data_IF_640214272524
#
_entry.id   IF_640214272524
#
_cell.length_a   1.000
_cell.length_b   1.000
_cell.length_c   1.000
_cell.angle_alpha   90.00
_cell.angle_beta   90.00
_cell.angle_gamma   90.00
#
_symmetry.space_group_name_H-M   'P 1'
#
loop_
_entity.id
_entity.type
_entity.pdbx_description
1 polymer ?
#
# COMPACT_ATOMS: atom_id res chain seq x y z
N UNK A 1 -1.53 19.15 23.44
CA UNK A 1 -0.57 18.45 21.97
C UNK A 1 -1.25 16.97 21.68
N UNK A 2 -1.78 16.55 20.54
CA UNK A 2 -2.77 15.56 20.09
C UNK A 2 -1.69 14.10 20.54
N UNK A 3 -1.76 13.20 21.54
CA UNK A 3 -0.88 12.11 21.63
C UNK A 3 -1.73 11.15 20.33
N UNK A 4 -2.60 11.00 20.11
CA UNK A 4 -3.06 9.89 18.85
C UNK A 4 -2.40 10.60 17.67
N UNK A 5 -1.59 11.65 17.28
CA UNK A 5 -0.60 11.40 16.47
C UNK A 5 0.89 11.49 16.74
N UNK A 6 1.42 11.26 18.34
CA UNK A 6 2.53 11.07 18.66
C UNK A 6 3.33 10.04 18.11
N UNK A 7 3.03 8.76 18.03
CA UNK A 7 2.94 7.14 17.26
C UNK A 7 3.62 7.67 15.92
N UNK A 8 2.79 7.90 15.23
CA UNK A 8 2.87 8.37 13.73
C UNK A 8 4.20 9.06 13.51
N UNK A 9 4.33 10.38 14.33
CA UNK A 9 5.28 11.29 13.97
C UNK A 9 6.77 10.85 15.05
N UNK A 10 6.73 10.01 15.06
CA UNK A 10 7.43 9.28 15.87
C UNK A 10 8.16 7.80 14.77
N UNK A 11 7.28 7.29 14.43
CA UNK A 11 7.73 6.36 13.10
C UNK A 11 8.17 7.35 11.71
N UNK A 12 7.06 8.53 11.48
CA UNK A 12 8.10 8.99 10.23
C UNK A 12 9.68 9.53 10.40
N UNK A 13 9.42 10.00 11.79
CA UNK A 13 11.11 10.56 12.08
C UNK A 13 12.01 9.63 11.93
N UNK A 14 11.63 8.10 12.41
CA UNK A 14 12.26 6.99 12.66
C UNK A 14 12.45 6.66 11.31
N UNK A 15 11.80 6.86 10.30
CA UNK A 15 12.23 6.09 8.67
C UNK A 15 12.77 7.20 7.99
N UNK A 16 12.67 8.38 8.23
CA UNK A 16 12.95 9.89 7.68
C UNK A 16 14.94 9.73 8.31
N UNK A 17 15.27 9.40 9.67
CA UNK A 17 16.33 9.13 10.20
C UNK A 17 17.15 8.22 9.06
N UNK A 18 16.84 6.89 8.90
CA UNK A 18 16.91 5.83 8.09
C UNK A 18 17.30 5.89 7.10
N UNK A 19 16.49 6.33 6.61
CA UNK A 19 16.41 7.05 4.64
C UNK A 19 17.64 8.81 5.02
N UNK A 20 17.69 9.19 5.64
CA UNK A 20 18.60 10.41 5.78
C UNK A 20 20.09 8.77 5.88
N UNK A 21 20.22 8.25 6.87
CA UNK A 21 21.62 7.45 7.02
C UNK A 21 21.59 6.86 5.86
N UNK A 22 20.89 6.18 4.94
CA UNK A 22 20.98 5.90 4.06
C UNK A 22 21.27 6.61 2.58
N UNK A 23 21.26 8.22 2.25
CA UNK A 23 21.74 8.85 1.81
C UNK A 23 22.78 9.41 1.65
N UNK A 24 23.60 9.76 3.20
CA UNK A 24 24.55 9.95 3.45
C UNK A 24 25.73 8.36 3.36
N UNK A 25 25.09 7.48 3.74
CA UNK A 25 26.31 6.51 3.26
C UNK A 25 26.68 6.34 1.71
N UNK A 26 25.05 6.46 0.80
CA UNK A 26 25.26 6.63 -0.77
C UNK A 26 26.06 7.65 -1.13
N UNK A 27 25.55 8.77 -1.01
CA UNK A 27 25.90 9.96 -1.93
C UNK A 27 26.83 10.77 -0.89
N UNK A 28 27.12 10.87 0.22
CA UNK A 28 27.60 11.73 1.05
C UNK A 28 26.44 12.75 1.78
N UNK A 29 27.30 13.31 2.66
CA UNK A 29 26.82 14.09 3.81
C UNK A 29 26.20 15.45 2.92
N UNK A 30 26.77 15.75 1.61
CA UNK A 30 26.56 17.17 0.85
C UNK A 30 24.85 16.57 0.24
N UNK A 31 24.50 15.29 0.01
CA UNK A 31 23.17 15.33 -0.76
C UNK A 31 21.93 15.62 0.42
N UNK A 32 22.62 14.96 1.48
CA UNK A 32 21.79 15.01 2.68
C UNK A 32 21.43 16.46 3.03
N UNK A 33 22.64 17.13 3.06
CA UNK A 33 22.48 18.65 3.65
C UNK A 33 21.13 19.68 2.49
N UNK A 34 21.59 19.54 1.35
CA UNK A 34 20.28 19.97 0.27
C UNK A 34 19.42 19.39 0.68
N UNK A 35 18.66 18.02 0.75
CA UNK A 35 17.55 17.86 1.13
C UNK A 35 16.91 18.65 2.08
N UNK A 36 18.10 18.49 3.17
CA UNK A 36 17.15 19.08 4.91
C UNK A 36 16.81 20.77 4.76
N UNK A 37 17.87 21.13 3.69
CA UNK A 37 18.25 22.74 3.71
C UNK A 37 16.76 23.37 2.85
N UNK A 38 16.76 22.64 1.68
CA UNK A 38 15.32 22.56 1.17
C UNK A 38 13.96 22.53 1.83
N UNK A 39 13.93 21.09 2.50
CA UNK A 39 12.66 20.43 3.55
C UNK A 39 12.69 22.26 4.45
N UNK A 40 13.18 22.56 5.17
CA UNK A 40 13.58 23.38 6.06
C UNK A 40 12.95 25.00 5.62
N UNK A 41 13.43 25.17 4.62
CA UNK A 41 13.21 26.29 3.47
C UNK A 41 11.96 26.37 3.48
N UNK A 42 11.17 25.31 2.47
CA UNK A 42 9.76 25.27 2.30
C UNK A 42 9.21 25.22 3.35
N UNK A 43 9.02 24.67 4.46
CA UNK A 43 8.48 24.66 5.84
C UNK A 43 8.38 26.05 6.38
N UNK A 44 9.55 26.98 5.92
CA UNK A 44 9.40 28.37 6.78
C UNK A 44 9.00 29.38 5.93
N UNK A 45 8.96 28.99 4.43
CA UNK A 45 8.44 29.40 3.54
C UNK A 45 6.70 29.54 3.39
N UNK A 46 6.35 28.27 3.97
CA UNK A 46 4.49 28.26 4.10
C UNK A 46 4.41 28.76 5.57
N UNK A 47 5.05 29.58 6.05
CA UNK A 47 4.61 30.00 7.60
C UNK A 47 4.43 31.46 6.83
N UNK A 48 5.08 32.07 6.14
CA UNK A 48 5.02 33.24 5.86
C UNK A 48 6.44 34.35 5.41
N UNK A 49 7.62 33.54 5.41
CA UNK A 49 9.21 34.14 5.49
C UNK A 49 9.16 33.91 4.29
N UNK A 50 9.23 35.41 3.50
CA UNK A 50 9.22 35.60 1.93
C UNK A 50 11.14 35.62 1.80
N UNK A 51 12.16 36.00 3.13
CA UNK A 51 13.29 35.52 2.51
C UNK A 51 13.63 34.14 2.70
N UNK A 52 13.02 33.32 3.25
CA UNK A 52 13.01 31.97 3.01
C UNK A 52 12.37 31.34 1.50
N UNK A 53 11.58 32.11 1.41
CA UNK A 53 11.21 31.85 0.35
C UNK A 53 12.43 32.26 -1.38
N UNK A 54 12.51 33.21 -1.04
CA UNK A 54 13.70 33.93 -2.04
C UNK A 54 14.80 32.91 -1.94
N UNK A 55 15.05 32.33 -0.67
CA UNK A 55 16.23 31.54 -0.37
C UNK A 55 16.52 30.23 -1.03
N UNK A 56 14.86 29.70 -0.71
CA UNK A 56 14.27 28.12 -1.72
C UNK A 56 14.67 28.70 -3.08
N UNK A 57 13.86 29.58 -3.68
CA UNK A 57 14.40 29.72 -5.06
C UNK A 57 15.63 29.70 -5.34
N UNK A 58 16.72 30.33 -5.05
CA UNK A 58 17.93 30.20 -5.54
C UNK A 58 18.58 29.31 -5.13
N UNK A 59 18.44 28.10 -4.05
CA UNK A 59 18.75 26.79 -3.84
C UNK A 59 18.68 26.01 -4.95
N UNK A 60 17.12 26.25 -5.30
CA UNK A 60 16.71 25.17 -6.28
C UNK A 60 16.92 25.39 -7.61
N UNK A 61 17.47 26.88 -8.07
CA UNK A 61 18.02 27.00 -9.01
C UNK A 61 19.61 27.13 -9.49
N UNK A 62 20.32 26.52 -7.95
CA UNK A 62 21.63 26.35 -8.07
C UNK A 62 22.24 24.98 -8.01
N UNK A 63 21.23 23.78 -7.97
CA UNK A 63 20.83 22.66 -8.37
C UNK A 63 21.37 22.36 -10.03
N UNK A 64 22.96 21.60 -9.86
CA UNK A 64 23.60 21.17 -10.65
C UNK A 64 22.53 19.62 -11.29
N UNK A 65 22.63 19.35 -12.87
CA UNK A 65 22.10 18.62 -12.73
C UNK A 65 22.42 16.99 -12.40
N UNK A 66 23.43 16.66 -11.95
CA UNK A 66 23.65 15.62 -11.31
C UNK A 66 22.98 15.51 -9.58
N UNK A 67 22.56 16.02 -9.14
CA UNK A 67 22.21 16.65 -7.80
C UNK A 67 20.58 16.55 -8.31
N UNK A 68 19.66 17.06 -9.46
CA UNK A 68 18.63 16.76 -9.29
C UNK A 68 17.69 15.58 -9.31
N UNK A 69 18.44 14.81 -9.46
CA UNK A 69 17.63 13.17 -9.73
C UNK A 69 17.51 12.73 -8.26
N UNK A 70 18.78 12.82 -7.29
CA UNK A 70 18.99 12.25 -5.84
C UNK A 70 18.42 13.12 -5.21
N UNK A 71 18.58 14.59 -5.46
CA UNK A 71 17.31 15.54 -4.79
C UNK A 71 15.49 15.31 -4.42
N UNK A 72 15.23 14.38 -6.47
CA UNK A 72 13.90 14.29 -6.14
C UNK A 72 13.69 12.98 -5.81
N UNK A 73 14.12 12.07 -6.04
CA UNK A 73 14.42 10.73 -5.64
C UNK A 73 14.05 10.67 -4.04
N UNK A 74 15.14 11.32 -3.41
CA UNK A 74 14.74 11.64 -1.84
C UNK A 74 13.47 12.13 -1.41
N UNK A 75 12.86 13.41 -1.75
CA UNK A 75 11.61 13.67 -1.50
C UNK A 75 10.09 12.50 -1.87
N UNK A 76 10.54 11.94 -3.19
CA UNK A 76 9.53 10.69 -3.15
C UNK A 76 9.80 9.68 -2.64
N UNK A 77 10.59 9.09 -1.86
CA UNK A 77 11.35 8.38 -0.68
C UNK A 77 10.63 8.87 0.24
N UNK A 78 10.96 9.89 0.89
CA UNK A 78 10.55 10.40 1.85
C UNK A 78 8.87 10.85 2.15
N UNK A 79 8.10 10.94 0.82
CA UNK A 79 6.65 10.79 0.77
C UNK A 79 6.07 9.81 0.89
N UNK A 80 7.26 8.55 0.24
CA UNK A 80 6.05 6.94 -0.04
C UNK A 80 6.64 6.57 1.56
N UNK A 81 7.36 7.07 2.50
CA UNK A 81 7.81 6.66 3.67
C UNK A 81 6.45 7.13 4.58
N UNK A 82 6.56 8.45 4.53
CA UNK A 82 5.06 8.89 5.49
C UNK A 82 3.73 8.38 5.02
N UNK A 83 3.78 8.74 3.78
CA UNK A 83 2.35 7.34 3.54
C UNK A 83 2.31 6.22 4.10
N UNK A 84 3.61 5.39 3.87
CA UNK A 84 3.54 4.40 4.75
C UNK A 84 3.12 3.97 6.44
N UNK A 85 4.14 5.36 7.14
CA UNK A 85 3.57 5.36 7.89
C UNK A 85 2.24 6.03 8.60
N UNK A 86 1.54 6.87 7.47
CA UNK A 86 0.33 7.28 7.74
C UNK A 86 -0.69 6.03 7.88
N UNK A 87 -0.52 5.04 6.93
CA UNK A 87 -1.32 3.56 6.62
C UNK A 87 -1.26 2.80 7.80
N UNK A 88 -0.20 2.81 7.88
CA UNK A 88 0.13 1.87 9.72
C UNK A 88 -0.74 2.72 10.48
N UNK A 89 -0.97 3.78 10.52
CA UNK A 89 -1.54 4.80 11.68
C UNK A 89 -3.01 4.24 11.87
N UNK A 90 -3.70 4.16 10.67
CA UNK A 90 -4.91 4.26 10.38
C UNK A 90 -5.72 2.74 10.66
N UNK A 91 -4.49 1.82 9.89
CA UNK A 91 -4.55 0.23 10.93
C UNK A 91 -4.50 -0.20 11.93
N UNK A 92 -3.41 0.56 12.44
CA UNK A 92 -3.09 -0.08 14.15
C UNK A 92 -4.17 0.63 14.82
N UNK A 93 -4.24 -0.74 16.23
CA UNK A 93 -5.61 -0.60 16.87
C UNK A 93 -4.88 0.33 18.07
N UNK A 94 -3.33 1.06 18.09
CA UNK A 94 -3.10 2.05 18.80
C UNK A 94 -3.71 3.35 17.97
N UNK A 95 -4.17 3.49 16.77
CA UNK A 95 -4.01 4.49 16.04
C UNK A 95 -5.84 5.02 15.98
N UNK A 96 -6.19 5.19 14.69
CA UNK A 96 -7.40 4.80 14.08
C UNK A 96 -7.88 3.68 14.46
N UNK A 97 -7.40 2.60 14.15
CA UNK A 97 -7.94 1.40 13.85
C UNK A 97 -8.99 1.40 13.34
N UNK A 98 -8.52 1.45 11.89
CA UNK A 98 -9.92 1.88 10.54
C UNK A 98 -10.44 0.19 10.39
N UNK A 99 -9.60 -0.95 10.62
CA UNK A 99 -10.31 -2.26 10.61
C UNK A 99 -11.09 -2.83 11.81
N UNK A 100 -11.16 -1.55 12.56
CA UNK A 100 -11.94 -2.34 14.07
C UNK A 100 -13.68 -2.81 13.90
N UNK A 101 -13.77 -3.97 13.95
CA UNK A 101 -15.04 -4.34 13.24
C UNK A 101 -16.54 -3.43 14.56
N UNK A 102 -15.98 -2.87 15.25
CA UNK A 102 -17.01 -2.33 16.00
C UNK A 102 -17.91 -1.22 15.17
N UNK A 103 -17.13 -0.68 14.07
CA UNK A 103 -17.72 -0.19 12.96
C UNK A 103 -19.20 -0.31 12.71
N UNK A 104 -19.26 -1.71 12.25
CA UNK A 104 -20.39 -2.17 11.84
C UNK A 104 -21.56 -2.12 13.17
N UNK A 105 -21.13 -2.90 14.12
CA UNK A 105 -21.67 -2.85 15.36
C UNK A 105 -22.75 -1.66 15.55
N UNK A 106 -21.52 -0.44 15.72
CA UNK A 106 -22.47 0.94 15.63
C UNK A 106 -23.44 0.85 14.66
N UNK A 107 -22.79 0.85 13.54
CA UNK A 107 -24.03 0.70 12.01
C UNK A 107 -25.45 0.36 12.78
N UNK A 108 -25.04 -0.62 13.17
CA UNK A 108 -26.37 -1.78 13.02
C UNK A 108 -27.34 -1.01 14.26
N UNK A 109 -26.58 -0.33 15.77
CA UNK A 109 -27.49 0.08 16.39
C UNK A 109 -28.06 1.17 16.45
N UNK A 110 -27.15 2.46 15.67
CA UNK A 110 -27.69 3.59 14.72
C UNK A 110 -29.16 3.48 14.38
N UNK A 111 -28.70 2.12 13.53
CA UNK A 111 -30.39 1.62 12.62
C UNK A 111 -31.51 1.20 13.87
N UNK A 112 -30.83 0.70 14.20
CA UNK A 112 -32.16 0.46 15.23
C UNK A 112 -32.80 1.10 15.94
N UNK A 113 -32.01 2.25 16.54
CA UNK A 113 -31.85 3.79 17.12
C UNK A 113 -33.04 4.35 16.39
N UNK A 114 -33.13 4.36 15.06
CA UNK A 114 -34.31 4.90 14.38
C UNK A 114 -35.33 3.99 13.52
N UNK A 115 -35.29 3.15 14.61
CA UNK A 115 -37.24 2.42 14.50
C UNK A 115 -37.04 1.76 13.30
N UNK A 116 -35.64 1.07 12.60
CA UNK A 116 -35.78 0.02 11.68
C UNK A 116 -35.91 -0.99 12.46
N UNK A 117 -36.94 -2.55 11.53
CA UNK A 117 -36.82 -3.44 12.33
C UNK A 117 -35.88 -4.54 11.85
N UNK A 118 -35.46 -5.77 12.60
CA UNK A 118 -34.47 -6.63 12.77
C UNK A 118 -34.67 -7.23 11.40
N UNK A 119 -35.88 -7.46 10.24
CA UNK A 119 -36.40 -7.94 9.55
C UNK A 119 -36.07 -6.92 8.32
N UNK A 120 -36.59 -5.69 8.12
CA UNK A 120 -35.68 -4.85 7.66
C UNK A 120 -34.57 -4.92 7.27
N UNK A 121 -33.30 -4.84 8.21
CA UNK A 121 -32.08 -4.63 8.03
C UNK A 121 -31.71 -5.69 7.60
N UNK A 122 -32.28 -7.47 7.98
CA UNK A 122 -31.69 -8.94 7.47
C UNK A 122 -32.50 -8.54 5.78
N UNK A 123 -33.54 -7.97 5.41
CA UNK A 123 -33.61 -8.18 4.32
C UNK A 123 -32.53 -7.31 3.47
N UNK A 124 -32.56 -6.31 3.59
CA UNK A 124 -31.55 -5.06 3.39
C UNK A 124 -29.46 -5.79 3.40
N UNK A 125 -29.76 -6.54 4.15
CA UNK A 125 -28.19 -7.29 3.99
C UNK A 125 -28.60 -8.63 3.09
N UNK A 126 -29.69 -9.37 3.09
CA UNK A 126 -29.98 -10.24 1.94
C UNK A 126 -29.54 -9.83 0.48
N UNK A 127 -29.73 -8.32 0.31
CA UNK A 127 -29.92 -7.52 -1.21
C UNK A 127 -28.76 -6.62 -1.38
N UNK A 128 -27.55 -6.99 -0.64
CA UNK A 128 -26.32 -6.64 -0.39
C UNK A 128 -25.24 -6.87 -2.05
N UNK A 129 -25.14 -5.61 -2.58
CA UNK A 129 -24.38 -6.17 -3.67
C UNK A 129 -23.31 -4.82 -3.89
N UNK A 130 -22.14 -5.20 -3.35
CA UNK A 130 -20.95 -4.00 -3.90
C UNK A 130 -19.89 -4.67 -4.84
N UNK A 131 -19.87 -3.61 -5.60
CA UNK A 131 -18.75 -4.14 -7.09
C UNK A 131 -17.63 -3.18 -7.02
N UNK A 132 -16.83 -3.94 -6.78
CA UNK A 132 -15.69 -2.55 -7.09
C UNK A 132 -14.54 -2.76 -8.29
N UNK A 133 -14.61 -1.86 -9.16
CA UNK A 133 -13.79 -2.15 -10.62
C UNK A 133 -12.72 -1.48 -10.51
N UNK A 134 -11.77 -1.97 -10.65
CA UNK A 134 -10.19 -1.95 -10.44
C UNK A 134 -9.47 -1.15 -11.58
N UNK A 135 -9.37 -0.21 -11.73
CA UNK A 135 -8.87 1.04 -12.85
C UNK A 135 -7.30 0.60 -13.31
N UNK A 136 -6.67 0.81 -14.19
CA UNK A 136 -5.44 1.33 -13.93
C UNK A 136 -5.09 3.13 -13.86
N UNK A 137 -3.91 2.81 -12.82
CA UNK A 137 -3.41 4.43 -12.42
C UNK A 137 -2.85 4.75 -13.11
N UNK A 138 -3.16 5.89 -14.00
CA UNK A 138 -2.33 6.68 -14.82
C UNK A 138 -1.33 7.16 -14.64
N UNK A 139 -0.94 7.16 -13.49
CA UNK A 139 0.53 7.66 -12.77
C UNK A 139 1.67 6.93 -12.13
N UNK A 140 1.08 5.79 -12.09
CA UNK A 140 1.58 4.97 -10.69
C UNK A 140 2.66 4.28 -11.55
N UNK A 141 4.10 4.83 -11.45
CA UNK A 141 5.51 4.64 -12.00
C UNK A 141 5.60 3.19 -10.81
N UNK A 142 5.51 3.13 -9.75
CA UNK A 142 6.04 2.24 -9.21
C UNK A 142 5.82 0.97 -9.61
N UNK A 143 7.27 0.48 -9.29
CA UNK A 143 7.16 -1.49 -9.74
C UNK A 143 6.78 -1.86 -8.52
N UNK A 144 6.74 -2.87 -8.85
CA UNK A 144 5.83 -4.32 -8.26
C UNK A 144 6.84 -4.63 -7.03
N UNK A 145 8.08 -4.74 -7.28
CA UNK A 145 9.43 -4.78 -6.00
C UNK A 145 9.13 -3.38 -5.05
N UNK A 146 9.25 -2.58 -5.35
CA UNK A 146 8.64 -1.37 -4.27
C UNK A 146 7.36 -1.52 -3.68
N UNK A 147 6.27 -1.72 -4.30
CA UNK A 147 5.26 -1.87 -3.31
C UNK A 147 5.21 -3.33 -2.05
N UNK A 148 5.56 -4.49 -2.56
CA UNK A 148 6.23 -5.39 -1.79
C UNK A 148 7.21 -5.03 -0.73
N UNK A 149 8.18 -4.07 -0.80
CA UNK A 149 9.38 -3.24 -0.01
C UNK A 149 8.28 -2.81 0.84
N UNK A 150 7.22 -1.80 0.61
CA UNK A 150 6.63 -1.06 1.31
C UNK A 150 5.70 -1.96 2.28
N UNK A 151 5.03 -2.82 1.67
CA UNK A 151 4.75 -3.91 2.58
C UNK A 151 5.12 -4.54 3.80
N UNK A 152 6.37 -5.11 3.68
CA UNK A 152 7.08 -5.24 4.14
C UNK A 152 8.13 -3.97 5.31
N UNK A 153 8.06 -3.38 5.23
CA UNK A 153 8.01 -1.89 5.74
C UNK A 153 7.07 -1.87 6.89
N UNK A 154 5.89 -2.13 6.38
CA UNK A 154 4.25 -1.78 7.13
C UNK A 154 4.30 -2.82 8.48
N UNK A 155 5.14 -4.11 8.02
CA UNK A 155 4.64 -5.51 8.78
C UNK A 155 6.26 -5.05 9.55
N UNK A 156 6.70 -4.66 9.69
CA UNK A 156 8.13 -4.12 10.53
C UNK A 156 7.53 -3.18 11.42
N UNK A 157 7.07 -1.83 10.81
CA UNK A 157 5.87 -0.89 11.84
C UNK A 157 5.52 -1.80 13.08
N UNK A 158 4.10 -2.41 12.31
CA UNK A 158 3.37 -3.33 13.11
C UNK A 158 4.37 -4.33 14.20
N UNK A 159 5.38 -4.65 13.89
CA UNK A 159 6.41 -5.55 14.70
C UNK A 159 6.83 -4.84 15.62
N UNK A 160 7.21 -3.63 15.73
CA UNK A 160 7.89 -2.27 16.29
C UNK A 160 6.95 -2.02 17.10
N UNK A 161 5.86 -1.78 16.72
CA UNK A 161 4.34 -1.19 17.82
C UNK A 161 4.11 -2.58 19.20
N UNK A 162 4.84 -3.74 19.16
CA UNK A 162 4.36 -4.30 20.44
C UNK A 162 5.61 -3.80 21.40
N UNK A 163 5.08 -3.88 22.79
CA UNK A 163 5.04 -3.07 23.85
C UNK A 163 6.22 -4.08 24.86
N UNK A 164 6.08 -5.48 24.38
CA UNK A 164 6.51 -6.50 25.57
C UNK A 164 7.89 -6.77 24.41
N UNK A 165 8.06 -6.48 23.24
CA UNK A 165 9.19 -6.68 22.27
C UNK A 165 10.63 -6.53 23.54
N UNK A 166 11.68 -7.46 22.87
CA UNK A 166 12.76 -7.59 23.30
C UNK A 166 13.74 -6.96 22.66
N UNK A 167 14.86 -6.26 23.83
CA UNK A 167 16.02 -5.23 23.11
C UNK A 167 16.75 -6.57 21.63
N UNK A 168 16.60 -7.60 21.87
CA UNK A 168 17.60 -7.88 20.68
C UNK A 168 16.66 -7.86 19.12
N UNK A 169 15.25 -8.81 19.59
CA UNK A 169 14.72 -8.64 18.67
C UNK A 169 13.85 -7.19 18.15
N UNK A 170 13.66 -5.70 18.54
CA UNK A 170 13.86 -4.78 18.47
C UNK A 170 14.75 -4.48 17.38
N UNK A 171 16.31 -4.40 17.54
CA UNK A 171 17.13 -4.47 17.13
C UNK A 171 17.18 -5.67 15.75
N UNK A 172 16.86 -6.43 15.71
CA UNK A 172 16.55 -7.49 14.48
C UNK A 172 16.09 -6.84 13.58
N UNK A 173 14.61 -6.38 14.08
CA UNK A 173 13.46 -5.57 13.11
C UNK A 173 14.06 -4.30 12.51
N UNK A 174 14.33 -3.30 13.37
CA UNK A 174 15.30 -2.44 12.81
C UNK A 174 16.54 -2.41 12.07
N UNK A 175 17.23 -3.76 12.21
CA UNK A 175 18.28 -4.11 11.36
C UNK A 175 17.30 -4.33 9.75
N UNK A 176 16.51 -4.85 9.85
CA UNK A 176 15.57 -5.36 8.45
C UNK A 176 14.91 -4.31 8.30
N UNK A 177 14.44 -3.16 8.41
CA UNK A 177 13.82 -1.63 7.71
C UNK A 177 14.86 -1.14 7.25
N UNK A 178 15.75 -1.00 7.77
CA UNK A 178 17.21 -0.20 7.19
C UNK A 178 17.79 -1.18 6.02
N UNK A 179 17.54 -2.56 5.76
CA UNK A 179 17.50 -3.04 4.53
C UNK A 179 16.65 -2.82 3.74
N UNK A 180 15.69 -2.67 4.25
CA UNK A 180 14.47 -2.32 3.44
C UNK A 180 14.48 -1.43 2.83
N UNK A 181 15.03 -0.07 3.67
CA UNK A 181 14.83 1.56 3.49
C UNK A 181 16.16 1.65 2.36
N UNK A 182 17.30 1.20 1.93
CA UNK A 182 18.66 0.78 1.44
C UNK A 182 18.26 0.06 0.40
N UNK A 183 17.35 -0.66 0.31
CA UNK A 183 17.15 -2.07 -1.18
C UNK A 183 16.08 -0.92 -1.50
N UNK A 184 15.07 0.31 -1.03
CA UNK A 184 14.23 1.01 -1.54
C UNK A 184 14.93 2.25 -2.35
N UNK A 185 15.99 2.60 -1.44
CA UNK A 185 16.74 3.42 -2.52
C UNK A 185 17.62 3.17 -3.91
N UNK A 186 18.77 2.02 -3.78
CA UNK A 186 18.99 1.59 -4.67
C UNK A 186 18.19 0.95 -5.49
N UNK A 187 16.66 0.24 -6.14
CA UNK A 187 15.94 0.23 -6.86
C UNK A 187 15.44 1.55 -7.55
N UNK A 188 16.16 1.50 -8.65
CA UNK A 188 15.60 2.49 -9.71
C UNK A 188 13.81 2.64 -9.77
N UNK A 189 12.90 3.35 -8.99
CA UNK A 189 11.82 3.39 -9.48
C UNK A 189 11.32 4.44 -10.68
N UNK A 190 12.21 4.71 -11.47
CA UNK A 190 11.42 5.52 -12.58
C UNK A 190 11.36 4.50 -13.98
N UNK A 191 10.17 4.61 -14.62
CA UNK A 191 10.42 3.46 -15.67
C UNK A 191 10.73 4.32 -17.04
N UNK A 192 11.60 3.75 -17.22
CA UNK A 192 12.20 4.18 -18.86
C UNK A 192 11.02 4.46 -20.38
N UNK A 193 10.27 3.17 -20.22
CA UNK A 193 9.25 2.99 -20.91
C UNK A 193 7.83 2.96 -20.26
N UNK A 194 6.76 3.76 -20.70
CA UNK A 194 5.24 3.42 -20.52
C UNK A 194 4.76 2.43 -19.82
N UNK A 195 4.37 1.90 -19.39
CA UNK A 195 3.85 0.16 -18.92
C UNK A 195 2.91 -0.26 -20.30
N UNK A 196 2.75 -1.35 -20.63
CA UNK A 196 1.75 -1.76 -21.55
C UNK A 196 0.82 -1.87 -20.54
N UNK A 197 -0.65 -1.94 -21.61
CA UNK A 197 -1.65 -2.52 -21.17
C UNK A 197 -1.73 -3.81 -20.42
N UNK A 198 -0.87 -4.58 -20.55
CA UNK A 198 -0.75 -5.86 -20.11
C UNK A 198 -0.01 -6.29 -18.72
N UNK A 199 1.08 -4.85 -18.70
CA UNK A 199 2.08 -4.47 -17.65
C UNK A 199 0.85 -3.87 -16.52
N UNK A 200 -0.65 -2.98 -16.90
CA UNK A 200 -1.45 -2.92 -16.11
C UNK A 200 -2.17 -3.95 -15.49
N UNK A 201 -2.93 -4.74 -16.23
CA UNK A 201 -3.38 -6.04 -16.32
C UNK A 201 -2.74 -6.72 -14.96
N UNK A 202 -1.54 -6.85 -15.18
CA UNK A 202 -0.67 -8.12 -14.20
C UNK A 202 -0.36 -7.60 -12.89
N UNK A 203 -0.64 -5.46 -12.81
CA UNK A 203 -0.60 -5.12 -11.74
C UNK A 203 -1.82 -5.48 -10.95
N UNK A 204 -2.99 -5.11 -11.36
CA UNK A 204 -4.48 -5.41 -10.99
C UNK A 204 -4.08 -6.74 -10.25
N UNK A 205 -3.38 -7.62 -11.21
CA UNK A 205 -3.84 -9.44 -10.45
C UNK A 205 -2.73 -9.18 -9.11
N UNK A 206 -2.37 -8.19 -8.97
CA UNK A 206 -0.88 -8.51 -7.99
C UNK A 206 -1.72 -7.79 -6.50
N UNK A 207 -2.76 -6.66 -7.04
CA UNK A 207 -3.44 -6.48 -6.07
C UNK A 207 -4.85 -7.25 -5.37
N UNK A 208 -5.31 -8.04 -6.25
CA UNK A 208 -5.72 -9.72 -6.08
C UNK A 208 -5.20 -10.19 -5.01
N UNK A 209 -4.24 -10.99 -5.74
CA UNK A 209 -3.50 -11.67 -4.79
C UNK A 209 -2.50 -11.56 -3.75
N UNK A 210 -2.03 -10.28 -3.60
CA UNK A 210 -1.22 -9.95 -1.90
C UNK A 210 -2.17 -9.07 -1.15
N UNK A 211 -3.59 -8.38 -1.68
CA UNK A 211 -4.30 -8.10 -0.45
C UNK A 211 -6.04 -8.34 -0.36
N UNK A 212 -6.49 -8.20 -1.78
CA UNK A 212 -7.83 -8.68 -1.66
C UNK A 212 -8.20 -9.69 -1.64
N UNK A 213 -7.79 -11.06 -1.57
CA UNK A 213 -7.10 -12.77 -2.02
C UNK A 213 -7.42 -12.97 -0.04
N UNK A 214 -7.03 -12.37 0.59
CA UNK A 214 -7.45 -12.21 2.44
C UNK A 214 -8.22 -12.11 2.64
N UNK A 215 -8.07 -10.30 2.08
CA UNK A 215 -8.85 -8.92 3.01
C UNK A 215 -9.93 -9.74 2.67
N UNK A 216 -10.71 -9.63 1.32
CA UNK A 216 -12.32 -10.45 1.29
C UNK A 216 -12.96 -11.50 2.30
N UNK A 217 -11.92 -12.17 2.52
CA UNK A 217 -12.74 -13.55 3.30
C UNK A 217 -12.21 -13.19 4.74
N UNK A 218 -11.78 -12.16 5.15
CA UNK A 218 -11.24 -11.61 6.49
C UNK A 218 -12.35 -10.85 6.78
N UNK A 219 -12.90 -9.74 5.82
CA UNK A 219 -14.20 -8.62 5.70
C UNK A 219 -15.42 -9.56 6.14
N UNK A 220 -15.59 -10.56 5.33
CA UNK A 220 -16.79 -11.10 5.23
C UNK A 220 -17.34 -12.38 6.38
N UNK A 221 -15.89 -12.32 7.13
CA UNK A 221 -15.73 -13.42 8.26
C UNK A 221 -16.27 -12.17 9.37
N UNK A 222 -15.28 -10.95 9.50
CA UNK A 222 -16.19 -10.03 10.53
C UNK A 222 -17.83 -9.30 10.58
N UNK A 223 -17.77 -9.12 9.13
CA UNK A 223 -19.25 -9.18 8.93
C UNK A 223 -20.09 -9.93 9.86
N UNK A 224 -19.98 -11.05 9.24
CA UNK A 224 -20.81 -12.50 9.58
C UNK A 224 -21.02 -12.14 11.49
N UNK A 225 -20.18 -12.08 12.18
CA UNK A 225 -19.72 -12.22 13.82
C UNK A 225 -20.18 -10.86 13.90
N UNK A 226 -20.40 -9.81 13.20
CA UNK A 226 -21.00 -8.48 14.02
C UNK A 226 -22.76 -8.61 13.61
N UNK A 227 -23.15 -9.39 12.84
CA UNK A 227 -24.24 -10.21 12.40
C UNK A 227 -24.97 -10.74 13.07
N UNK A 228 -24.23 -12.03 13.24
CA UNK A 228 -24.86 -13.04 14.61
C UNK A 228 -24.67 -12.14 15.80
N UNK A 229 -23.83 -11.49 16.27
CA UNK A 229 -23.92 -10.60 17.69
C UNK A 229 -24.64 -9.47 17.58
N UNK A 230 -25.40 -8.96 16.44
CA UNK A 230 -26.28 -7.88 16.69
C UNK A 230 -27.69 -7.89 16.28
N UNK A 231 -27.79 -8.95 15.11
CA UNK A 231 -28.96 -9.13 14.55
C UNK A 231 -29.81 -10.84 14.65
N UNK A 232 -29.04 -11.81 15.80
CA UNK A 232 -28.98 -13.03 15.78
C UNK A 232 -29.01 -13.54 14.56
N UNK A 233 -28.26 -13.41 13.40
CA UNK A 233 -28.68 -13.73 12.12
C UNK A 233 -26.78 -13.92 11.17
N UNK A 234 -27.01 -15.23 10.32
CA UNK A 234 -25.57 -15.20 9.66
C UNK A 234 -26.12 -15.79 8.35
N UNK A 235 -25.43 -14.32 7.36
CA UNK A 235 -25.46 -15.15 6.00
C UNK A 235 -25.45 -16.50 5.21
N UNK A 236 -25.95 -16.63 4.69
CA UNK A 236 -25.71 -18.31 4.39
C UNK A 236 -24.39 -18.27 3.29
N UNK A 237 -23.66 -19.49 3.68
CA UNK A 237 -22.15 -19.67 2.70
C UNK A 237 -22.23 -19.58 1.44
N UNK A 238 -23.09 -19.31 0.66
CA UNK A 238 -23.26 -19.26 -0.64
C UNK A 238 -23.52 -17.68 -0.89
N UNK A 239 -24.00 -16.73 -0.02
CA UNK A 239 -23.62 -15.24 -0.06
C UNK A 239 -22.37 -14.64 -0.08
N UNK A 240 -22.23 -14.11 -1.40
CA UNK A 240 -20.64 -13.45 -1.56
C UNK A 240 -21.28 -11.90 -1.78
N UNK A 241 -21.55 -11.22 -1.72
CA UNK A 241 -21.85 -9.77 -1.49
C UNK A 241 -20.84 -8.91 -2.80
N UNK A 242 -19.45 -9.04 -2.60
CA UNK A 242 -18.82 -8.38 -2.22
C UNK A 242 -17.68 -8.85 -4.02
N UNK A 243 -17.83 -8.16 -5.08
CA UNK A 243 -17.27 -8.49 -6.22
C UNK A 243 -16.13 -7.43 -6.73
N UNK A 244 -15.07 -8.26 -7.66
CA UNK A 244 -14.09 -7.56 -7.96
C UNK A 244 -14.13 -7.80 -9.90
N UNK A 245 -13.79 -6.62 -10.32
CA UNK A 245 -13.82 -6.35 -11.55
C UNK A 245 -12.91 -5.38 -12.30
N UNK A 246 -12.53 -5.80 -13.46
CA UNK A 246 -11.16 -4.70 -14.01
C UNK A 246 -11.44 -4.31 -15.47
N UNK A 247 -11.14 -3.33 -15.68
CA UNK A 247 -11.22 -2.15 -16.73
C UNK A 247 -9.93 -2.35 -17.20
N UNK A 248 -8.67 -3.15 -16.44
CA UNK A 248 -7.21 -2.51 -16.92
C UNK A 248 -6.78 -4.34 -18.31
N UNK A 249 -6.75 -3.66 -19.90
CA UNK A 249 -6.80 -4.42 -21.17
C UNK A 249 -8.33 -4.58 -21.27
N UNK A 250 -9.63 -3.81 -20.73
CA UNK A 250 -10.86 -4.04 -21.38
C UNK A 250 -11.16 -2.63 -21.64
N UNK A 251 -10.73 -1.42 -21.38
CA UNK A 251 -11.39 0.06 -21.50
C UNK A 251 -10.34 -0.03 -22.69
N UNK A 252 -10.85 0.27 -23.42
CA UNK A 252 -10.48 1.00 -25.36
C UNK A 252 -10.39 2.85 -25.29
N UNK A 253 -11.54 3.15 -24.70
CA UNK A 253 -11.34 4.94 -24.88
C UNK A 253 -10.40 5.49 -24.72
N UNK A 254 -10.19 6.30 -25.32
CA UNK A 254 -8.75 6.93 -25.76
C UNK A 254 -7.55 6.09 -25.86
N UNK A 255 -7.37 5.20 -25.76
CA UNK A 255 -6.09 4.69 -25.41
C UNK A 255 -6.04 3.47 -26.95
N UNK A 256 -5.34 3.77 -27.88
CA UNK A 256 -5.28 3.03 -29.19
C UNK A 256 -4.23 1.60 -28.86
N UNK A 257 -3.69 1.65 -27.70
CA UNK A 257 -2.73 0.56 -27.47
C UNK A 257 -3.59 -0.68 -27.30
N UNK A 258 -5.10 -0.34 -26.43
CA UNK A 258 -5.57 -1.48 -26.16
C UNK A 258 -6.42 -1.72 -27.72
N UNK A 259 -5.24 -3.24 -27.96
CA UNK A 259 -5.93 -3.91 -29.02
C UNK A 259 -7.21 -5.10 -28.74
N UNK A 260 -7.81 -6.04 -29.87
CA UNK A 260 -8.35 -7.08 -29.43
C UNK A 260 -7.54 -8.07 -28.85
N UNK A 261 -6.73 -8.57 -29.43
CA UNK A 261 -5.26 -9.30 -29.03
C UNK A 261 -5.10 -9.26 -27.77
N UNK A 262 -4.54 -7.73 -27.00
CA UNK A 262 -4.65 -7.19 -26.14
C UNK A 262 -5.09 -7.86 -24.95
N UNK A 263 -6.91 -7.24 -25.24
CA UNK A 263 -7.84 -7.99 -24.38
C UNK A 263 -7.91 -9.28 -24.70
N UNK A 264 -8.16 -10.61 -25.36
CA UNK A 264 -7.73 -11.51 -25.53
C UNK A 264 -6.38 -11.90 -24.89
N UNK A 265 -5.17 -11.74 -24.45
CA UNK A 265 -4.07 -12.09 -24.04
C UNK A 265 -4.17 -11.10 -22.36
N UNK A 266 -5.16 -10.64 -22.07
CA UNK A 266 -5.13 -10.29 -20.77
C UNK A 266 -6.20 -11.68 -20.18
N UNK A 267 -7.36 -11.42 -20.91
CA UNK A 267 -8.49 -12.75 -20.22
C UNK A 267 -7.69 -14.45 -20.00
N UNK A 268 -6.82 -14.44 -20.76
CA UNK A 268 -6.06 -15.65 -21.11
C UNK A 268 -4.92 -15.82 -19.89
N UNK A 269 -4.45 -14.11 -19.34
CA UNK A 269 -3.01 -14.40 -18.53
C UNK A 269 -3.82 -14.39 -17.13
N UNK A 270 -5.18 -14.13 -17.17
CA UNK A 270 -6.16 -14.02 -15.53
C UNK A 270 -5.86 -15.73 -15.39
N UNK A 271 -5.18 -15.22 -13.92
CA UNK A 271 -5.01 -16.80 -13.28
C UNK A 271 -6.41 -18.39 -13.81
N UNK A 272 -5.87 -19.09 -14.31
CA UNK A 272 -6.79 -20.59 -14.36
C UNK A 272 -6.95 -20.85 -13.34
N UNK A 273 -6.53 -20.38 -12.08
CA UNK A 273 -6.88 -20.75 -11.07
C UNK A 273 -8.33 -20.03 -10.47
N UNK A 274 -8.66 -19.50 -11.20
CA UNK A 274 -10.52 -19.02 -11.25
C UNK A 274 -11.34 -20.36 -11.14
N UNK A 275 -11.01 -21.17 -12.22
CA UNK A 275 -11.27 -22.70 -12.87
C UNK A 275 -10.94 -24.37 -12.06
N UNK A 276 -10.15 -23.98 -10.84
CA UNK A 276 -10.61 -25.35 -10.18
C UNK A 276 -10.09 -25.64 -8.47
N UNK A 277 -10.20 -26.35 -8.11
CA UNK A 277 -9.96 -26.58 -7.12
C UNK A 277 -8.55 -25.96 -6.20
N UNK A 278 -8.76 -24.89 -5.28
CA UNK A 278 -7.56 -24.20 -4.52
C UNK A 278 -6.00 -25.18 -4.27
N UNK A 279 -4.82 -25.35 -4.84
CA UNK A 279 -4.05 -26.03 -4.40
C UNK A 279 -3.35 -24.86 -2.94
N UNK A 280 -3.46 -26.08 -2.01
CA UNK A 280 -2.81 -25.61 -1.10
C UNK A 280 -1.59 -24.69 -1.05
N UNK A 281 -1.47 -23.78 0.45
CA UNK A 281 0.13 -23.07 0.84
C UNK A 281 1.14 -23.84 0.21
N UNK A 282 1.89 -23.16 -1.03
CA UNK A 282 3.03 -23.23 -1.09
C UNK A 282 4.21 -22.86 -0.21
N UNK A 283 3.99 -23.36 0.97
CA UNK A 283 5.55 -23.55 1.87
C UNK A 283 6.96 -23.73 0.77
N UNK A 284 7.54 -22.93 0.59
CA UNK A 284 8.91 -22.71 0.69
C UNK A 284 9.37 -22.90 -0.84
N UNK A 285 10.47 -22.36 -0.96
CA UNK A 285 11.77 -22.73 -2.27
C UNK A 285 11.92 -23.73 -2.60
N UNK A 286 11.90 -24.17 -3.86
CA UNK A 286 13.18 -24.92 -4.45
C UNK A 286 12.82 -24.31 -6.23
N UNK A 287 14.18 -24.04 -6.46
CA UNK A 287 14.66 -23.53 -8.30
C UNK A 287 15.25 -24.74 -8.37
N UNK A 288 14.76 -25.86 -9.21
CA UNK A 288 15.78 -26.72 -10.10
C UNK A 288 15.48 -27.20 -11.25
N UNK A 289 16.18 -26.34 -12.65
CA UNK A 289 15.97 -26.41 -13.48
C UNK A 289 16.88 -27.52 -14.14
N UNK A 290 16.68 -28.23 -14.56
CA UNK A 290 17.98 -29.72 -14.85
C UNK A 290 17.49 -29.75 -16.00
N UNK A 291 18.15 -29.42 -17.22
CA UNK A 291 17.62 -29.90 -18.62
C UNK A 291 17.87 -31.39 -18.89
N UNK A 292 16.76 -32.20 -19.89
CA UNK A 292 16.89 -33.55 -19.93
C UNK A 292 17.48 -33.22 -21.66
N UNK A 293 18.79 -33.69 -22.24
CA UNK A 293 19.05 -34.02 -23.46
C UNK A 293 19.01 -35.76 -23.76
N UNK A 294 18.73 -35.72 -24.86
CA UNK A 294 18.24 -37.07 -25.28
C UNK A 294 20.20 -36.97 -26.11
N UNK A 295 20.33 -38.86 -25.06
CA UNK A 295 21.11 -39.36 -26.18
C UNK A 295 21.43 -40.74 -25.44
#
# INVERSE_FOLDING_TARGET
>A
MNEQYSAMRSNVSTLGKLLGDTIKDTLGEHILDRVEKIRKLSKSSRAGNEADRKELLSTLQNLSNDELLPVARAFSQFLNLTNVAEQYHSISPNGEAASNPEVLAQLIERLKAKNLSDQQLRDAVEELSIELVLTAHPTEIARRTLIHKLVEVNNCLKQLDHNDLADYERKQIMRRLRQLIAQSWHTDEIRKHRPSPVDEAKWGFAVVENSLWEGVPSFLREFNEQLETSLDYKMPVEAVPVRFTSWMGGDRDGNPNVTADITRHVLLLQPLESHGPVPARRRGADFRAFHDRSH
#
